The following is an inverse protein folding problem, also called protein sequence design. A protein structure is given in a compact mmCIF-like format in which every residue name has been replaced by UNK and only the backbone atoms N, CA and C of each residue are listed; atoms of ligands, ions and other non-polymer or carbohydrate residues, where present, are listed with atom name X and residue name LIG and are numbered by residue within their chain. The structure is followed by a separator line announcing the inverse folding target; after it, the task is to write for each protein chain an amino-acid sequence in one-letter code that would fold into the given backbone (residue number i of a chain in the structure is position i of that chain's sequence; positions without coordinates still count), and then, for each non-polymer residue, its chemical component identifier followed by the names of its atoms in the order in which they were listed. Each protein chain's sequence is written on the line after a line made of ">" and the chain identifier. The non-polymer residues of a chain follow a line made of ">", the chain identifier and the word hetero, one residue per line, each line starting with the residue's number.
data_IF_684081464870
#
_entry.id   IF_684081464870
#
_cell.length_a   1.000
_cell.length_b   1.000
_cell.length_c   1.000
_cell.angle_alpha   90.00
_cell.angle_beta   90.00
_cell.angle_gamma   90.00
#
_symmetry.space_group_name_H-M   'P 1'
#
loop_
_entity.id
_entity.type
_entity.pdbx_description
1 polymer ?
#
# COMPACT_ATOMS: atom_id res chain seq x y z
N UNK A 1 8.27 16.90 2.09
CA UNK A 1 8.10 16.17 0.87
C UNK A 1 6.63 15.54 0.35
N UNK A 2 6.51 16.05 -1.11
CA UNK A 2 4.90 15.48 -1.06
C UNK A 2 5.33 13.86 -1.80
N UNK A 3 4.39 12.95 -1.18
CA UNK A 3 4.66 11.38 -1.67
C UNK A 3 4.25 11.50 -3.06
N UNK A 4 4.85 10.60 -3.28
CA UNK A 4 4.68 10.42 -5.02
C UNK A 4 2.53 9.63 -5.08
N UNK A 5 2.38 10.27 -6.23
CA UNK A 5 1.05 10.03 -5.99
C UNK A 5 1.04 8.81 -7.82
N UNK A 6 0.81 7.94 -7.54
CA UNK A 6 0.26 6.68 -8.93
C UNK A 6 -1.36 6.14 -9.03
N UNK A 7 -2.34 6.77 -9.77
CA UNK A 7 -3.47 6.62 -10.50
C UNK A 7 -3.64 5.20 -10.69
N UNK A 8 -4.09 4.15 -10.32
CA UNK A 8 -4.72 2.81 -10.60
C UNK A 8 -6.19 2.78 -11.29
N UNK A 9 -6.28 1.71 -12.13
CA UNK A 9 -7.86 1.37 -12.55
C UNK A 9 -8.23 -0.18 -11.42
N UNK A 10 -9.10 0.58 -10.22
CA UNK A 10 -9.77 -0.41 -9.20
C UNK A 10 -10.12 -1.57 -9.33
N UNK A 11 -11.04 -1.19 -10.83
CA UNK A 11 -11.50 -2.62 -11.15
C UNK A 11 -10.70 -4.10 -11.49
N UNK A 12 -9.30 -3.20 -12.56
CA UNK A 12 -8.26 -4.26 -12.85
C UNK A 12 -7.57 -4.92 -11.42
N UNK A 13 -7.47 -3.93 -10.41
CA UNK A 13 -6.21 -3.84 -9.45
C UNK A 13 -6.98 -5.54 -8.31
N UNK A 14 -8.51 -5.05 -8.13
CA UNK A 14 -9.31 -5.86 -7.12
C UNK A 14 -9.44 -7.40 -8.09
N UNK A 15 -9.34 -7.07 -9.43
CA UNK A 15 -9.47 -8.68 -10.12
C UNK A 15 -8.32 -9.17 -9.81
N UNK A 16 -7.13 -8.88 -10.56
CA UNK A 16 -5.44 -9.10 -10.71
C UNK A 16 -5.10 -7.53 -9.89
N UNK A 17 -4.14 -8.34 -8.56
CA UNK A 17 -3.24 -6.72 -8.44
C UNK A 17 -1.60 -7.01 -8.95
N UNK A 18 -1.52 -8.46 -9.67
CA UNK A 18 0.14 -8.06 -9.29
C UNK A 18 0.65 -7.47 -10.74
N UNK A 19 0.31 -7.11 -11.74
CA UNK A 19 0.37 -6.10 -13.00
C UNK A 19 0.75 -4.91 -12.67
N UNK A 20 -0.38 -4.30 -11.57
CA UNK A 20 -0.22 -3.11 -11.12
C UNK A 20 0.60 -3.22 -9.96
N UNK A 21 1.17 -3.88 -9.01
CA UNK A 21 1.49 -4.17 -7.93
C UNK A 21 3.64 -4.57 -9.10
N UNK A 22 3.38 -4.72 -9.83
CA UNK A 22 4.64 -5.26 -10.66
C UNK A 22 5.58 -3.26 -11.11
N UNK A 23 4.39 -2.87 -11.65
CA UNK A 23 4.64 -1.67 -11.62
C UNK A 23 4.95 -0.54 -10.92
N UNK A 24 4.23 -0.58 -9.73
CA UNK A 24 4.63 0.39 -8.40
C UNK A 24 6.01 -0.20 -7.65
N UNK A 25 6.30 -1.50 -7.94
CA UNK A 25 7.45 -2.03 -6.79
C UNK A 25 8.67 -1.28 -8.08
N UNK A 26 8.54 -1.20 -9.44
CA UNK A 26 9.73 -0.74 -10.12
C UNK A 26 9.89 1.13 -10.05
N UNK A 27 8.39 1.47 -10.37
CA UNK A 27 8.68 3.11 -10.55
C UNK A 27 8.20 3.62 -9.06
N UNK A 28 7.57 2.96 -8.61
CA UNK A 28 6.92 3.98 -7.05
C UNK A 28 6.38 2.94 -6.11
N UNK A 29 7.55 2.47 -5.70
CA UNK A 29 7.16 1.56 -4.93
C UNK A 29 6.67 1.80 -3.06
N UNK A 30 6.78 3.16 -3.26
CA UNK A 30 5.81 4.04 -2.02
C UNK A 30 5.11 4.76 -2.77
N UNK A 31 4.06 4.97 -2.87
CA UNK A 31 2.59 5.89 -3.32
C UNK A 31 1.81 5.86 -2.82
N UNK A 32 1.05 7.10 -2.87
CA UNK A 32 -0.01 7.60 -2.55
C UNK A 32 -1.19 6.99 -3.49
N UNK A 33 -2.04 6.76 -3.78
CA UNK A 33 -3.02 5.84 -4.65
C UNK A 33 -4.44 6.12 -4.52
N UNK A 34 -4.78 7.64 -5.16
CA UNK A 34 -6.45 8.09 -4.41
C UNK A 34 -7.38 7.05 -4.55
N UNK A 35 -7.60 5.81 -5.77
CA UNK A 35 -8.82 5.14 -5.79
C UNK A 35 -8.66 4.25 -4.62
N UNK A 36 -7.52 4.17 -3.47
CA UNK A 36 -7.94 2.92 -2.23
C UNK A 36 -7.54 4.31 -0.99
N UNK A 37 -7.31 5.98 -1.44
CA UNK A 37 -7.19 6.88 -0.18
C UNK A 37 -6.03 6.06 0.69
N UNK A 38 -4.70 5.66 0.34
CA UNK A 38 -4.17 4.58 0.60
C UNK A 38 -2.59 4.98 0.21
N UNK A 39 -1.62 4.87 1.29
CA UNK A 39 -0.39 4.40 0.97
C UNK A 39 0.13 3.11 0.53
N UNK A 40 0.65 3.00 -0.96
CA UNK A 40 0.96 1.39 -1.23
C UNK A 40 2.27 1.11 -0.80
N UNK A 41 2.83 -0.06 -0.38
CA UNK A 41 4.54 -0.39 0.05
C UNK A 41 4.23 -1.41 -0.64
N UNK A 42 5.36 -1.74 -1.92
CA UNK A 42 5.11 -2.88 -2.73
C UNK A 42 6.54 -3.61 -2.66
N UNK A 43 7.85 -3.50 -2.02
CA UNK A 43 8.97 -4.26 -1.32
C UNK A 43 8.75 -4.87 -0.39
N UNK A 44 8.94 -5.90 -0.67
CA UNK A 44 9.20 -6.84 0.22
C UNK A 44 10.25 -6.51 1.57
N UNK A 45 11.38 -6.23 1.45
CA UNK A 45 12.31 -5.54 2.52
C UNK A 45 12.01 -4.39 3.54
N UNK A 46 11.08 -3.60 2.52
CA UNK A 46 10.14 -2.25 3.32
C UNK A 46 9.22 -2.77 4.21
N UNK A 47 8.53 -3.69 3.79
CA UNK A 47 7.33 -4.06 4.16
C UNK A 47 7.76 -5.02 5.56
N UNK A 48 9.17 -5.78 5.52
CA UNK A 48 9.62 -6.96 6.41
C UNK A 48 9.80 -5.71 7.50
N UNK A 49 10.53 -5.06 7.63
CA UNK A 49 11.16 -3.80 8.34
C UNK A 49 9.74 -3.39 9.11
N UNK A 50 9.17 -2.66 8.44
CA UNK A 50 7.61 -1.58 8.85
C UNK A 50 6.76 -2.54 9.40
N UNK A 51 6.54 -3.53 8.98
CA UNK A 51 5.31 -4.28 9.41
C UNK A 51 6.30 -4.79 11.36
N UNK A 52 6.62 -4.69 11.59
CA UNK A 52 7.57 -5.09 13.08
C UNK A 52 7.37 -3.49 13.60
N UNK A 53 7.40 -2.47 13.17
CA UNK A 53 7.40 -1.37 13.85
C UNK A 53 6.06 -0.92 14.76
N UNK A 54 5.41 -1.44 15.08
CA UNK A 54 4.26 -1.05 15.53
C UNK A 54 4.06 0.01 16.45
N UNK A 55 4.56 0.57 16.71
CA UNK A 55 4.82 1.64 17.30
C UNK A 55 4.83 3.17 16.15
N UNK A 56 4.86 2.85 15.39
CA UNK A 56 4.40 3.85 14.11
C UNK A 56 3.40 3.16 13.23
N UNK A 57 3.64 1.66 12.60
CA UNK A 57 2.36 0.77 11.60
C UNK A 57 1.78 0.61 12.91
N UNK A 58 0.92 0.98 13.45
CA UNK A 58 -0.31 0.50 14.53
C UNK A 58 -1.59 -0.30 13.54
N UNK A 59 -1.49 -1.80 14.30
CA UNK A 59 -2.53 -2.83 13.26
C UNK A 59 -4.02 -2.68 14.24
N UNK A 60 -4.11 -1.41 14.78
CA UNK A 60 -5.76 -0.96 15.60
C UNK A 60 -6.16 -0.43 14.43
N UNK A 61 -7.05 -1.16 14.33
CA UNK A 61 -8.36 -0.80 13.55
C UNK A 61 -9.53 -0.44 14.02
N UNK A 62 -10.36 0.79 14.89
CA UNK A 62 -11.26 1.05 15.10
C UNK A 62 -12.02 0.50 14.33
N UNK A 63 -13.53 0.06 14.97
CA UNK A 63 -15.00 -0.73 13.80
C UNK A 63 -14.18 -1.53 13.07
N UNK A 64 -12.86 -2.41 13.37
CA UNK A 64 -12.66 -3.63 12.95
C UNK A 64 -13.21 -4.85 13.33
N UNK A 65 -13.61 -5.49 12.43
CA UNK A 65 -14.11 -7.23 12.89
C UNK A 65 -14.07 -7.72 14.02
N UNK A 66 -12.77 -7.37 14.36
CA UNK A 66 -11.81 -8.47 15.76
C UNK A 66 -12.29 -7.06 16.82
N UNK A 67 -13.17 -7.21 17.59
CA UNK A 67 -13.27 -6.45 18.93
C UNK A 67 -13.07 -7.16 19.71
#
# INVERSE_FOLDING_TARGET
>A
MKPRQQSIDLASFVHDPYPTLTILRRDAPIAYVPELSAILMSKRDDIFICEKNIAVFSSDQPDGLMT
#
